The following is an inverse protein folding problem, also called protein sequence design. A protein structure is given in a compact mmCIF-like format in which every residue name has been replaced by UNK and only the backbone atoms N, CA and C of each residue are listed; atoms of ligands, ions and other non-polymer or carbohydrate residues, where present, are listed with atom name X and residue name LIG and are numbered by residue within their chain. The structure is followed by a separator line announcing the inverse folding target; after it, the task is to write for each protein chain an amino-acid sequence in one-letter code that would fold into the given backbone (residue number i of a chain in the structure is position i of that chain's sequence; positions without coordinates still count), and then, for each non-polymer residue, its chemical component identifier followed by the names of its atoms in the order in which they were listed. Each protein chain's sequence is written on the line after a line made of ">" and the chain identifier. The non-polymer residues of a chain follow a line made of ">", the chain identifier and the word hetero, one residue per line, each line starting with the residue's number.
data_IF_394158344376
#
_entry.id   IF_394158344376
#
_cell.length_a   1.000
_cell.length_b   1.000
_cell.length_c   1.000
_cell.angle_alpha   90.00
_cell.angle_beta   90.00
_cell.angle_gamma   90.00
#
_symmetry.space_group_name_H-M   'P 1'
#
loop_
_entity.id
_entity.type
_entity.pdbx_description
1 polymer ?
#
# COMPACT_ATOMS: atom_id res chain seq x y z
N UNK A 1 -12.13 19.62 -2.56
CA UNK A 1 -12.53 17.91 -2.66
C UNK A 1 -10.73 17.65 -2.71
N UNK A 2 -10.95 16.36 -1.90
CA UNK A 2 -9.83 15.94 -1.58
C UNK A 2 -9.45 14.70 -2.18
N UNK A 3 -7.74 15.06 -2.65
CA UNK A 3 -7.39 13.81 -4.30
C UNK A 3 -7.17 12.63 -3.28
N UNK A 4 -8.16 11.77 -3.14
CA UNK A 4 -7.78 10.03 -2.66
C UNK A 4 -7.09 9.00 -3.22
N UNK A 5 -6.45 9.81 -4.59
CA UNK A 5 -5.74 9.14 -5.04
C UNK A 5 -3.99 9.70 -5.22
N UNK A 6 -3.69 10.69 -4.14
CA UNK A 6 -2.65 10.96 -3.48
C UNK A 6 -2.51 10.42 -2.32
N UNK A 7 -1.27 9.60 -2.13
CA UNK A 7 -0.68 9.47 -0.41
C UNK A 7 -0.54 10.52 0.52
N UNK A 8 -1.12 10.59 1.65
CA UNK A 8 -0.87 11.57 2.60
C UNK A 8 0.48 11.40 3.40
N UNK A 9 1.05 10.56 3.07
CA UNK A 9 2.52 10.70 3.72
C UNK A 9 3.71 11.19 2.44
N UNK A 10 3.51 11.15 1.79
CA UNK A 10 4.74 12.07 0.75
C UNK A 10 3.96 12.49 -0.70
N UNK A 11 2.62 13.14 -0.98
CA UNK A 11 2.14 13.59 -1.58
C UNK A 11 2.35 12.55 -3.09
N UNK A 12 2.88 11.67 -3.15
CA UNK A 12 2.97 10.72 -4.64
C UNK A 12 1.34 10.42 -5.47
N UNK A 13 1.45 10.30 -6.47
CA UNK A 13 -0.01 9.60 -7.08
C UNK A 13 0.24 8.22 -6.65
N UNK A 14 -0.70 7.74 -6.02
CA UNK A 14 -0.58 6.22 -5.96
C UNK A 14 -1.19 5.45 -6.92
N UNK A 15 -1.07 4.03 -7.32
CA UNK A 15 -1.79 3.35 -8.72
C UNK A 15 -2.50 2.05 -7.80
N UNK A 16 -3.55 2.26 -9.14
CA UNK A 16 -4.57 0.87 -8.66
C UNK A 16 -3.60 -0.39 -8.54
N UNK A 17 -4.23 -1.14 -7.91
CA UNK A 17 -3.41 -2.45 -6.95
C UNK A 17 -4.77 -3.81 -7.10
N UNK A 18 -4.79 -4.71 -7.97
CA UNK A 18 -5.86 -5.86 -8.65
C UNK A 18 -6.03 -6.34 -7.11
N UNK A 19 -6.74 -6.01 -6.08
CA UNK A 19 -7.07 -7.53 -5.00
C UNK A 19 -6.90 -8.69 -5.92
N UNK A 20 -6.69 -9.43 -4.86
CA UNK A 20 -6.41 -11.32 -5.12
C UNK A 20 -7.71 -11.73 -4.83
N UNK A 21 -8.27 -12.50 -6.05
CA UNK A 21 -9.59 -12.88 -6.48
C UNK A 21 -9.89 -13.74 -5.25
N UNK A 22 -9.01 -14.49 -4.41
CA UNK A 22 -9.19 -15.37 -2.56
C UNK A 22 -9.20 -14.40 -2.37
N UNK A 23 -9.14 -13.45 -2.15
CA UNK A 23 -9.04 -12.45 -0.90
C UNK A 23 -10.90 -11.83 0.19
N UNK A 24 -10.74 -11.40 1.15
CA UNK A 24 -11.56 -11.04 1.77
C UNK A 24 -12.31 -9.39 1.58
N UNK A 25 -11.93 -9.18 0.64
CA UNK A 25 -11.89 -7.98 -0.05
C UNK A 25 -13.07 -7.81 -0.93
N UNK A 26 -13.84 -6.88 -0.67
CA UNK A 26 -14.78 -6.44 -1.78
C UNK A 26 -14.15 -5.81 -3.22
N UNK A 27 -13.70 -4.93 -2.63
CA UNK A 27 -13.03 -4.04 -3.98
C UNK A 27 -12.49 -4.77 -5.31
N UNK A 28 -12.47 -4.42 -6.50
CA UNK A 28 -11.41 -4.88 -7.19
C UNK A 28 -10.57 -4.46 -7.27
N UNK A 29 -9.86 -3.20 -7.05
CA UNK A 29 -8.91 -2.38 -6.58
C UNK A 29 -8.55 -1.74 -5.72
N UNK A 30 -7.67 -1.42 -4.80
CA UNK A 30 -7.09 -0.42 -3.90
C UNK A 30 -6.27 0.75 -4.60
N UNK A 31 -6.18 2.06 -4.13
CA UNK A 31 -4.78 2.63 -4.59
C UNK A 31 -3.79 2.16 -3.38
N UNK A 32 -2.80 2.19 -3.85
CA UNK A 32 -1.65 2.31 -3.30
C UNK A 32 -0.79 2.80 -3.55
N UNK A 33 0.73 3.28 -2.32
CA UNK A 33 1.54 4.43 -2.76
C UNK A 33 2.75 3.17 -2.85
N UNK A 34 3.26 3.29 -4.01
CA UNK A 34 4.04 2.32 -4.82
C UNK A 34 5.86 3.12 -4.65
N UNK A 35 5.51 4.49 -4.20
CA UNK A 35 6.92 5.08 -3.93
C UNK A 35 7.39 4.53 -2.69
N UNK A 36 9.37 4.13 -2.81
CA UNK A 36 10.10 3.92 -2.27
C UNK A 36 10.71 4.46 -1.23
N UNK A 37 10.72 5.74 -1.45
CA UNK A 37 10.99 6.91 -0.75
C UNK A 37 10.03 7.13 0.33
N UNK A 38 8.85 6.94 0.18
CA UNK A 38 7.71 7.24 0.71
C UNK A 38 7.42 6.83 2.42
N UNK A 39 7.99 8.15 3.52
CA UNK A 39 8.32 7.97 4.53
C UNK A 39 7.19 7.15 5.78
N UNK A 40 6.32 6.64 5.44
CA UNK A 40 5.04 5.73 5.63
C UNK A 40 5.95 4.29 5.45
N UNK A 41 6.40 3.85 4.18
CA UNK A 41 6.94 2.59 3.33
C UNK A 41 8.40 2.82 4.74
N UNK A 42 9.57 3.84 4.46
CA UNK A 42 10.76 3.28 4.70
C UNK A 42 10.59 2.94 6.65
N UNK A 43 10.09 3.73 7.43
CA UNK A 43 9.94 3.54 8.43
C UNK A 43 8.95 2.29 8.81
N UNK A 44 8.61 1.37 8.10
CA UNK A 44 8.13 0.08 8.21
C UNK A 44 9.14 -0.73 8.68
N UNK A 45 9.74 -0.50 7.67
CA UNK A 45 10.90 -1.92 7.83
C UNK A 45 11.63 -1.63 9.14
N UNK A 46 11.93 -0.44 9.91
CA UNK A 46 12.78 -0.10 10.97
C UNK A 46 12.05 -0.84 11.96
N UNK A 47 10.56 -0.40 11.64
CA UNK A 47 9.95 -0.64 12.97
C UNK A 47 9.69 -1.95 13.23
N UNK A 48 9.26 -2.44 11.98
CA UNK A 48 8.99 -4.11 12.10
C UNK A 48 10.00 -5.10 12.68
N UNK A 49 11.07 -4.48 11.74
CA UNK A 49 12.58 -5.17 12.85
C UNK A 49 12.57 -5.02 13.86
N UNK A 50 12.21 -3.73 14.35
CA UNK A 50 12.34 -3.45 16.08
C UNK A 50 11.34 -4.31 16.68
N UNK A 51 9.98 -4.12 16.75
CA UNK A 51 9.49 -5.28 17.10
C UNK A 51 8.85 -6.56 17.35
N UNK A 52 9.05 -6.84 16.08
CA UNK A 52 8.93 -8.55 15.73
C UNK A 52 9.70 -9.26 15.20
N UNK A 53 11.09 -8.49 15.00
CA UNK A 53 12.18 -8.76 14.60
C UNK A 53 12.09 -9.88 12.97
N UNK A 54 11.05 -9.15 12.40
CA UNK A 54 10.75 -9.34 10.99
C UNK A 54 11.20 -8.52 10.30
N UNK A 55 12.34 -9.01 8.98
CA UNK A 55 11.72 -8.02 7.87
C UNK A 55 11.02 -7.49 6.49
N UNK A 56 9.74 -6.70 7.08
CA UNK A 56 8.67 -6.91 6.27
C UNK A 56 8.37 -5.13 6.62
N UNK A 57 7.43 -4.95 5.89
CA UNK A 57 7.36 -3.34 5.95
C UNK A 57 5.56 -3.49 5.30
N UNK A 58 5.15 -2.28 5.53
CA UNK A 58 3.85 -2.19 5.04
C UNK A 58 3.45 -0.72 4.45
N UNK A 59 2.79 -0.34 2.98
CA UNK A 59 2.46 0.41 1.89
C UNK A 59 1.16 0.76 2.88
N UNK A 60 0.93 1.98 2.18
CA UNK A 60 -0.60 3.00 2.44
C UNK A 60 -1.47 2.75 1.78
N UNK A 61 -2.83 2.27 1.68
CA UNK A 61 -3.85 1.98 1.24
C UNK A 61 -5.08 2.88 1.11
N UNK A 62 -5.59 2.53 -0.12
CA UNK A 62 -7.34 3.81 0.07
C UNK A 62 -8.09 2.38 -0.83
N UNK A 63 -8.93 1.91 0.05
CA UNK A 63 -10.46 1.18 -0.47
C UNK A 63 -11.41 1.94 -1.19
N UNK A 64 -11.50 1.93 -2.46
CA UNK A 64 -12.38 3.16 -2.88
C UNK A 64 -14.02 2.82 -2.33
N UNK A 65 -14.15 1.03 -1.64
CA UNK A 65 -15.59 0.71 -1.84
C UNK A 65 -16.01 1.07 -0.35
N UNK A 66 -14.88 1.07 0.46
CA UNK A 66 -15.44 0.68 1.95
C UNK A 66 -14.73 2.12 2.46
N UNK A 67 -14.31 2.71 2.21
CA UNK A 67 -13.46 4.17 2.23
C UNK A 67 -12.13 3.87 3.44
N UNK A 68 -12.06 2.50 3.68
CA UNK A 68 -10.83 2.71 4.67
C UNK A 68 -9.77 2.96 3.77
N UNK A 69 -9.05 3.35 4.95
CA UNK A 69 -7.18 4.00 4.58
C UNK A 69 -6.44 3.24 5.81
N UNK A 70 -5.50 2.90 5.35
CA UNK A 70 -4.52 1.90 6.41
C UNK A 70 -3.41 0.84 5.58
N UNK A 71 -2.44 0.31 6.57
CA UNK A 71 -1.44 -0.38 5.50
C UNK A 71 -2.02 -1.74 5.17
N UNK A 72 -0.99 -2.03 4.04
CA UNK A 72 -1.05 -3.13 2.86
C UNK A 72 0.41 -3.81 3.54
N UNK A 73 0.35 -4.82 3.74
CA UNK A 73 1.86 -5.41 4.26
C UNK A 73 2.85 -5.74 2.98
N UNK A 74 3.83 -5.86 2.86
CA UNK A 74 4.68 -6.07 2.03
C UNK A 74 6.58 -6.66 2.42
N UNK A 75 6.99 -7.78 1.83
CA UNK A 75 7.94 -8.20 2.41
C UNK A 75 9.02 -7.75 1.42
N UNK A 76 9.25 -7.29 0.89
CA UNK A 76 9.87 -6.72 -0.37
C UNK A 76 9.72 -5.13 -1.04
N UNK A 77 10.67 -4.82 -1.42
CA UNK A 77 10.30 -3.61 -2.38
C UNK A 77 9.83 -4.01 -3.49
N UNK A 78 9.73 -5.36 -4.09
CA UNK A 78 8.92 -5.71 -4.93
C UNK A 78 7.64 -6.72 -4.83
N UNK A 79 7.31 -6.42 -3.92
CA UNK A 79 5.66 -6.94 -3.09
C UNK A 79 4.84 -6.69 -3.89
N UNK A 80 4.03 -7.28 -4.37
CA UNK A 80 2.24 -6.49 -5.02
C UNK A 80 2.40 -5.90 -6.22
N UNK A 81 4.29 -5.84 -6.87
CA UNK A 81 4.18 -4.86 -8.00
C UNK A 81 3.33 -5.69 -9.36
N UNK A 82 3.35 -6.60 -9.31
CA UNK A 82 3.11 -7.79 -10.25
C UNK A 82 1.42 -7.63 -10.12
N UNK A 83 0.84 -6.42 -9.36
CA UNK A 83 -0.90 -6.71 -9.11
C UNK A 83 -1.22 -5.42 -9.67
N UNK A 84 0.00 -4.78 -9.76
CA UNK A 84 -0.48 -2.99 -10.62
C UNK A 84 -0.98 -3.33 -11.41
N UNK A 85 -2.24 -2.55 -11.71
CA UNK A 85 -3.01 -2.27 -13.18
C UNK A 85 -2.50 -1.31 -13.88
N UNK A 86 -1.32 -1.53 -14.76
CA UNK A 86 -0.93 -0.15 -15.92
C UNK A 86 -2.35 -0.26 -16.88
N UNK A 87 -1.79 1.12 -16.90
CA UNK A 87 -3.22 1.83 -17.67
C UNK A 87 -2.96 1.89 -19.11
#
# INVERSE_FOLDING_TARGET
>A
MEDLTICPHCGSRMKKWRTPEFSTWSAEYFWVCFNDDCPYYVRGWSQMESTIHARVSYRFRYDPDTGYRGPLPVWSADALRSGIIEE
#
